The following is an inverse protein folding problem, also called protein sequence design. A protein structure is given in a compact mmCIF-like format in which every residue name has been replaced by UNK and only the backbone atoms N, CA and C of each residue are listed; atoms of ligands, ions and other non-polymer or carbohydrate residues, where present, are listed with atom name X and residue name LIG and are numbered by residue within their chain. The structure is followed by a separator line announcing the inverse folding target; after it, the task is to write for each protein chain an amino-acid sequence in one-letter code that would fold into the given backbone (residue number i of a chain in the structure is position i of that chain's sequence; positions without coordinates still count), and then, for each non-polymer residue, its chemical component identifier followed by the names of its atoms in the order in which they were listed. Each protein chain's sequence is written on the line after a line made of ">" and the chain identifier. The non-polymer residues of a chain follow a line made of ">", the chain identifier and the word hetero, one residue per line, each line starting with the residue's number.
data_IF_700940400465
#
_entry.id   IF_700940400465
#
_cell.length_a   1.000
_cell.length_b   1.000
_cell.length_c   1.000
_cell.angle_alpha   90.00
_cell.angle_beta   90.00
_cell.angle_gamma   90.00
#
_symmetry.space_group_name_H-M   'P 1'
#
loop_
_entity.id
_entity.type
_entity.pdbx_description
1 polymer ?
#
# COMPACT_ATOMS: atom_id res chain seq x y z
N UNK A 1 -0.52 12.59 -22.12
CA UNK A 1 0.08 11.74 -22.47
C UNK A 1 -0.46 10.77 -20.98
N UNK A 2 -0.47 9.40 -20.82
CA UNK A 2 -0.32 8.52 -19.65
C UNK A 2 0.94 7.55 -19.70
N UNK A 3 1.41 7.65 -18.67
CA UNK A 3 2.16 6.66 -18.07
C UNK A 3 2.09 5.43 -17.48
N UNK A 4 2.88 4.33 -18.53
CA UNK A 4 2.17 2.69 -17.96
C UNK A 4 3.33 2.31 -17.16
N UNK A 5 3.37 1.21 -16.39
CA UNK A 5 4.28 0.30 -15.25
C UNK A 5 4.40 -0.36 -14.77
N UNK A 6 4.81 -1.86 -15.11
CA UNK A 6 4.40 -2.88 -14.78
C UNK A 6 5.13 -2.98 -13.56
N UNK A 7 4.62 -3.95 -12.70
CA UNK A 7 5.00 -4.38 -11.23
C UNK A 7 5.80 -6.09 -11.44
N UNK A 8 6.18 -6.80 -10.64
CA UNK A 8 6.68 -7.89 -11.06
C UNK A 8 5.36 -8.63 -10.48
N UNK A 9 5.24 -9.71 -11.42
CA UNK A 9 4.41 -10.88 -11.22
C UNK A 9 4.36 -11.79 -9.97
N UNK A 10 5.45 -11.82 -9.08
CA UNK A 10 5.63 -12.65 -7.93
C UNK A 10 5.03 -11.45 -7.02
N UNK A 11 5.22 -10.76 -6.98
CA UNK A 11 4.27 -9.43 -5.79
C UNK A 11 3.26 -10.11 -5.08
N UNK A 12 3.36 -10.28 -3.72
CA UNK A 12 2.08 -11.16 -3.08
C UNK A 12 1.31 -10.14 -2.99
N UNK A 13 0.85 -9.58 -3.96
CA UNK A 13 -0.41 -8.40 -3.76
C UNK A 13 -1.96 -8.93 -3.04
N UNK A 14 -2.00 -10.11 -2.96
CA UNK A 14 -3.28 -10.64 -2.22
C UNK A 14 -2.49 -11.10 -0.80
N UNK A 15 -1.50 -11.60 -0.79
CA UNK A 15 -0.98 -11.90 0.86
C UNK A 15 -0.57 -11.16 1.65
N UNK A 16 -0.09 -10.24 0.91
CA UNK A 16 0.10 -9.06 1.60
C UNK A 16 -0.67 -8.65 2.14
N UNK A 17 -0.82 -7.85 3.70
CA UNK A 17 -1.40 -6.39 4.35
C UNK A 17 -1.28 -5.25 3.69
N UNK A 18 -2.46 -4.49 3.56
CA UNK A 18 -2.74 -3.42 2.99
C UNK A 18 -2.27 -2.41 3.94
N UNK A 19 -2.83 -2.90 5.03
CA UNK A 19 -2.19 -1.80 6.58
C UNK A 19 -0.38 -1.67 6.93
N UNK A 20 -0.33 -3.03 7.27
CA UNK A 20 1.13 -3.10 7.93
C UNK A 20 2.31 -3.63 6.94
N UNK A 21 1.62 -4.49 5.49
CA UNK A 21 2.59 -5.34 4.66
C UNK A 21 3.31 -6.38 5.58
N UNK A 22 2.81 -6.55 6.23
CA UNK A 22 3.39 -7.92 6.73
C UNK A 22 2.59 -9.41 5.57
N UNK A 23 3.22 -10.40 4.75
CA UNK A 23 2.83 -11.23 3.57
C UNK A 23 2.71 -12.42 4.96
N UNK A 24 1.59 -12.99 4.46
CA UNK A 24 1.03 -14.12 5.40
C UNK A 24 1.30 -15.54 4.44
N UNK A 25 2.07 -16.64 5.31
CA UNK A 25 2.45 -17.35 4.24
C UNK A 25 1.47 -18.86 3.47
N UNK A 26 0.13 -18.89 4.11
CA UNK A 26 -1.01 -19.40 3.32
C UNK A 26 -2.00 -18.22 3.51
N UNK A 27 -2.43 -18.31 2.22
CA UNK A 27 -3.96 -17.94 1.72
C UNK A 27 -4.80 -18.17 0.91
N UNK A 28 -5.92 -19.26 1.83
CA UNK A 28 -6.54 -20.39 0.67
C UNK A 28 -7.53 -19.33 -0.48
N UNK A 29 -7.21 -20.35 -1.57
CA UNK A 29 -8.44 -19.58 -2.81
C UNK A 29 -9.96 -19.20 -2.30
N UNK A 30 -10.22 -20.08 -1.76
CA UNK A 30 -11.80 -19.71 -1.06
C UNK A 30 -11.58 -18.82 0.02
N UNK A 31 -10.42 -18.32 1.04
CA UNK A 31 -10.49 -17.64 1.74
C UNK A 31 -10.64 -16.23 1.29
N UNK A 32 -12.06 -15.57 0.95
CA UNK A 32 -12.06 -14.37 0.37
C UNK A 32 -11.77 -13.20 1.17
N UNK A 33 -11.76 -13.37 2.78
CA UNK A 33 -11.59 -12.64 3.75
C UNK A 33 -10.80 -13.27 5.06
N UNK A 34 -9.85 -12.22 5.13
CA UNK A 34 -9.13 -12.64 6.48
C UNK A 34 -8.78 -12.05 7.40
N UNK A 35 -8.16 -12.05 8.57
CA UNK A 35 -7.65 -11.21 9.65
C UNK A 35 -6.80 -11.40 9.72
N UNK A 36 -5.72 -9.80 10.02
CA UNK A 36 -4.48 -9.94 9.77
C UNK A 36 -3.63 -10.58 11.16
N UNK A 37 -2.91 -11.23 10.88
CA UNK A 37 -2.30 -11.82 12.26
C UNK A 37 -1.26 -10.75 12.90
N UNK A 38 -0.29 -10.04 12.10
CA UNK A 38 0.52 -8.80 12.32
C UNK A 38 0.04 -7.31 13.11
N UNK A 39 -1.48 -6.85 12.86
CA UNK A 39 -1.51 -5.80 12.98
C UNK A 39 -2.73 -5.84 13.12
N UNK A 40 -3.51 -6.90 13.18
CA UNK A 40 -5.55 -7.32 13.64
C UNK A 40 -5.80 -6.47 12.94
N UNK A 41 -5.99 -5.74 11.81
CA UNK A 41 -7.07 -5.59 11.19
C UNK A 41 -7.60 -6.69 10.75
N UNK A 42 -9.40 -6.63 10.92
CA UNK A 42 -10.07 -7.60 10.57
C UNK A 42 -10.85 -7.51 9.44
N UNK A 43 -11.59 -8.52 8.52
CA UNK A 43 -12.19 -8.86 7.39
C UNK A 43 -11.58 -7.89 6.56
N UNK A 44 -10.21 -8.57 6.05
CA UNK A 44 -9.44 -7.56 4.71
C UNK A 44 -10.11 -8.68 3.71
N UNK A 45 -10.59 -7.89 2.51
CA UNK A 45 -11.31 -8.60 1.42
C UNK A 45 -9.55 -8.74 0.58
N UNK A 46 -9.60 -9.74 0.04
CA UNK A 46 -8.32 -10.14 -0.67
C UNK A 46 -8.19 -9.61 -1.80
N UNK A 47 -9.72 -9.08 -2.54
CA UNK A 47 -9.45 -8.30 -3.94
C UNK A 47 -9.36 -6.93 -3.69
N UNK A 48 -10.09 -6.27 -2.58
CA UNK A 48 -9.42 -4.67 -2.00
C UNK A 48 -8.16 -4.40 -2.17
N UNK A 49 -7.79 -5.65 -1.18
CA UNK A 49 -6.39 -5.78 -0.61
C UNK A 49 -5.29 -5.70 -1.89
N UNK A 50 -5.75 -6.96 -2.55
CA UNK A 50 -4.67 -6.93 -3.64
C UNK A 50 -4.51 -5.21 -4.78
N UNK A 51 -5.70 -4.68 -4.79
CA UNK A 51 -5.74 -3.83 -5.49
C UNK A 51 -5.25 -2.19 -5.45
N UNK A 52 -5.20 -2.34 -4.01
CA UNK A 52 -4.65 -1.17 -3.23
C UNK A 52 -3.52 -1.81 -2.83
N UNK A 53 -2.77 -2.69 -3.09
CA UNK A 53 -1.06 -3.26 -3.26
C UNK A 53 -0.32 -2.68 -4.08
N UNK A 54 -1.20 -3.25 -5.36
CA UNK A 54 -0.69 -3.16 -6.44
C UNK A 54 -0.66 -1.76 -6.65
N UNK A 55 -1.18 -0.72 -6.61
CA UNK A 55 -1.50 0.79 -7.05
C UNK A 55 -0.35 1.19 -5.66
N UNK A 56 -0.03 1.54 -4.78
CA UNK A 56 0.47 2.21 -3.60
C UNK A 56 2.03 1.34 -4.22
N UNK A 57 2.16 -0.01 -4.41
CA UNK A 57 3.44 -0.71 -5.28
C UNK A 57 3.82 0.43 -6.68
N UNK A 58 2.83 0.23 -7.34
CA UNK A 58 2.92 1.16 -9.17
C UNK A 58 3.89 2.76 -8.19
N UNK A 59 2.71 3.01 -7.70
CA UNK A 59 3.55 4.72 -7.31
C UNK A 59 4.28 5.09 -6.78
N UNK A 60 4.95 4.01 -5.84
CA UNK A 60 6.50 3.59 -5.45
C UNK A 60 7.58 3.52 -6.30
N UNK A 61 7.14 3.23 -7.47
CA UNK A 61 8.08 2.02 -8.49
C UNK A 61 7.76 3.73 -9.21
N UNK A 62 7.12 4.36 -9.61
CA UNK A 62 6.81 5.89 -10.18
C UNK A 62 7.73 7.20 -9.56
N UNK A 63 7.95 6.93 -8.11
CA UNK A 63 8.32 7.84 -7.59
C UNK A 63 9.32 8.03 -7.40
N UNK A 64 10.19 6.56 -7.02
CA UNK A 64 11.52 5.81 -7.17
C UNK A 64 12.28 6.02 -8.35
N UNK A 65 12.18 6.08 -9.83
CA UNK A 65 12.73 6.32 -10.92
C UNK A 65 12.52 7.67 -11.20
N UNK A 66 11.88 8.71 -10.48
CA UNK A 66 11.95 10.34 -11.00
C UNK A 66 12.43 11.03 -9.81
N UNK A 67 13.65 11.06 -9.45
CA UNK A 67 14.45 11.80 -9.15
C UNK A 67 16.24 11.17 -9.12
N UNK A 68 16.85 11.82 -10.47
CA UNK A 68 17.86 11.42 -9.84
C UNK A 68 18.75 12.08 -8.13
N UNK A 69 19.39 11.05 -8.02
CA UNK A 69 20.45 10.91 -6.81
C UNK A 69 21.58 11.07 -7.13
N UNK A 70 22.37 11.57 -7.20
CA UNK A 70 23.83 11.38 -7.75
C UNK A 70 24.28 11.97 -6.25
N UNK A 71 24.68 11.15 -5.04
CA UNK A 71 25.15 11.14 -4.42
C UNK A 71 26.39 11.37 -4.36
N UNK A 72 27.60 12.32 -4.03
CA UNK A 72 28.56 13.13 -3.28
C UNK A 72 28.18 13.70 -1.59
N UNK A 73 29.16 12.85 -1.24
CA UNK A 73 28.73 13.70 0.53
C UNK A 73 28.68 14.69 0.87
N UNK A 74 27.35 15.15 1.78
CA UNK A 74 27.33 16.18 2.61
C UNK A 74 26.18 15.11 3.50
N UNK A 75 26.84 15.46 4.59
CA UNK A 75 26.09 15.24 6.18
C UNK A 75 24.80 16.25 6.14
N UNK A 76 23.90 16.35 5.75
CA UNK A 76 23.02 16.82 5.75
C UNK A 76 22.58 16.66 7.30
N UNK A 77 22.55 17.18 8.49
CA UNK A 77 21.57 17.33 9.86
C UNK A 77 19.68 17.73 9.44
N UNK A 78 19.23 16.50 9.93
CA UNK A 78 17.55 16.57 9.58
C UNK A 78 17.54 17.85 10.67
N UNK A 79 16.99 18.95 10.25
CA UNK A 79 16.76 20.13 10.82
C UNK A 79 15.00 19.54 11.33
N UNK A 80 14.31 18.99 12.44
CA UNK A 80 13.47 18.82 12.77
C UNK A 80 12.19 20.38 12.13
N UNK A 81 11.23 19.83 11.66
CA UNK A 81 10.01 20.92 11.76
C UNK A 81 9.59 21.55 10.24
N UNK A 82 8.67 20.47 9.75
CA UNK A 82 7.48 21.00 8.80
C UNK A 82 6.82 19.91 8.96
N UNK A 83 5.43 19.96 9.83
CA UNK A 83 4.38 18.96 10.04
C UNK A 83 3.56 19.71 8.44
N UNK A 84 3.34 18.23 7.92
CA UNK A 84 2.57 18.11 6.59
C UNK A 84 1.23 18.42 7.24
N UNK A 85 0.26 19.28 6.90
CA UNK A 85 -0.69 19.36 7.17
C UNK A 85 -1.69 19.06 6.00
N UNK A 86 -1.34 18.21 6.07
CA UNK A 86 -2.66 17.09 5.56
C UNK A 86 -3.96 16.80 6.65
N UNK A 87 -4.77 17.19 6.75
CA UNK A 87 -5.74 17.47 7.78
C UNK A 87 -6.75 16.33 6.94
N UNK A 88 -6.52 15.01 7.33
CA UNK A 88 -7.99 14.03 7.25
C UNK A 88 -8.51 14.24 7.67
N UNK A 89 -9.76 15.02 7.55
CA UNK A 89 -10.98 14.88 8.35
C UNK A 89 -11.62 13.38 8.08
N UNK A 90 -11.43 12.34 9.21
CA UNK A 90 -12.19 11.35 9.67
C UNK A 90 -14.20 11.80 9.21
N UNK A 91 -14.32 11.56 7.73
CA UNK A 91 -15.92 11.16 8.14
C UNK A 91 -16.19 9.82 7.80
N UNK A 92 -16.34 9.26 8.66
CA UNK A 92 -17.02 7.69 8.85
C UNK A 92 -18.46 8.18 8.13
N UNK A 93 -18.44 7.38 6.98
CA UNK A 93 -19.46 6.18 6.62
C UNK A 93 -19.78 5.74 5.35
N UNK A 94 -19.22 4.35 5.31
CA UNK A 94 -19.45 3.77 4.22
C UNK A 94 -20.71 3.56 3.25
N UNK A 95 -20.23 3.89 1.81
CA UNK A 95 -21.16 2.54 1.14
C UNK A 95 -20.39 1.43 0.34
N UNK A 96 -20.03 0.93 -0.03
CA UNK A 96 -19.62 -0.27 -1.12
C UNK A 96 -20.88 -1.15 -1.03
N UNK A 97 -22.51 -1.29 -1.15
CA UNK A 97 -23.28 -2.12 -1.07
C UNK A 97 -22.97 -3.24 -2.05
N UNK A 98 -22.89 -4.88 -1.72
CA UNK A 98 -22.55 -5.97 -2.74
C UNK A 98 -24.02 -6.55 -2.30
N UNK A 99 -24.87 -6.14 -3.11
CA UNK A 99 -26.22 -7.03 -3.48
C UNK A 99 -25.69 -8.54 -3.36
N UNK A 100 -26.36 -9.38 -2.61
CA UNK A 100 -26.49 -11.03 -2.08
C UNK A 100 -27.04 -11.68 -4.06
#
# INVERSE_FOLDING_TARGET
>A
MRTLRSINRFFPSSKACNHCLNVIDSLPLDLRRWDCPSCGTKNINRDINASKNIRDKGLRILFSSGTGKTVNGSSVRQRRGRKSRIVATADEVGSCSYNL
#
